data_IF_923658769900
#
_entry.id   IF_923658769900
#
_cell.length_a   1.000
_cell.length_b   1.000
_cell.length_c   1.000
_cell.angle_alpha   90.00
_cell.angle_beta   90.00
_cell.angle_gamma   90.00
#
_symmetry.space_group_name_H-M   'P 1'
#
loop_
_entity.id
_entity.type
_entity.pdbx_description
1 polymer ?
#
# COMPACT_ATOMS: atom_id res chain seq x y z
N UNK A 1 10.31 -8.60 20.39
CA UNK A 1 10.02 -9.61 19.34
C UNK A 1 11.04 -9.96 18.67
N UNK A 2 11.24 -11.62 18.60
CA UNK A 2 12.67 -12.57 18.20
C UNK A 2 12.28 -11.99 16.67
N UNK A 3 13.71 -11.42 15.96
CA UNK A 3 14.01 -11.24 14.43
C UNK A 3 14.11 -12.79 14.27
N UNK A 4 13.50 -13.93 13.50
CA UNK A 4 13.78 -15.06 12.79
C UNK A 4 14.11 -14.64 11.22
N UNK A 5 15.55 -15.40 11.31
CA UNK A 5 16.20 -14.58 9.85
C UNK A 5 15.25 -15.13 8.90
N UNK A 6 14.49 -14.54 7.69
CA UNK A 6 13.93 -14.62 6.94
C UNK A 6 14.97 -15.47 5.66
N UNK A 7 14.44 -16.98 6.02
CA UNK A 7 15.12 -17.60 5.04
C UNK A 7 15.16 -17.19 3.54
N UNK A 8 16.11 -16.37 3.25
CA UNK A 8 16.74 -16.64 1.65
C UNK A 8 16.27 -14.92 1.12
N UNK A 9 15.38 -14.45 1.34
CA UNK A 9 14.74 -13.09 0.64
C UNK A 9 16.33 -12.70 -0.50
N UNK A 10 15.28 -12.85 -2.34
CA UNK A 10 16.16 -12.17 -3.08
C UNK A 10 16.24 -10.96 -2.66
N UNK A 11 17.77 -10.17 -2.51
CA UNK A 11 17.35 -8.87 -2.46
C UNK A 11 18.40 -8.23 -4.16
N UNK A 12 17.54 -7.55 -4.80
CA UNK A 12 18.17 -6.58 -5.92
C UNK A 12 18.50 -5.22 -5.33
N UNK A 13 19.50 -4.91 -5.36
CA UNK A 13 20.20 -3.37 -5.35
C UNK A 13 20.13 -2.70 -6.61
N UNK A 14 19.33 -1.09 -6.69
CA UNK A 14 19.20 -0.70 -8.00
C UNK A 14 19.64 0.67 -7.62
N UNK A 15 20.48 1.34 -8.27
CA UNK A 15 20.61 2.99 -7.99
C UNK A 15 19.67 4.04 -8.89
N UNK A 16 19.56 5.24 -8.80
CA UNK A 16 18.79 6.21 -9.50
C UNK A 16 19.68 7.59 -9.62
N UNK A 17 19.64 8.41 -10.97
CA UNK A 17 20.42 9.35 -10.94
C UNK A 17 20.16 10.17 -10.21
N UNK A 18 18.89 10.56 -9.71
CA UNK A 18 17.99 11.43 -8.78
C UNK A 18 17.70 10.98 -7.38
N UNK A 19 17.88 12.19 -6.36
CA UNK A 19 17.56 11.32 -5.16
C UNK A 19 15.66 11.22 -5.04
N UNK A 20 15.81 10.06 -4.25
CA UNK A 20 14.52 9.73 -3.96
C UNK A 20 13.71 10.21 -3.12
N UNK A 21 12.42 10.45 -2.96
CA UNK A 21 11.35 10.90 -2.69
C UNK A 21 10.36 10.92 -1.63
N UNK A 22 10.01 9.43 -2.44
CA UNK A 22 8.69 8.92 -1.79
C UNK A 22 8.45 7.29 -2.58
N UNK A 23 8.21 6.62 -1.85
CA UNK A 23 7.97 5.03 -2.47
C UNK A 23 6.23 5.16 -1.86
N UNK A 24 5.64 4.36 -3.16
CA UNK A 24 4.41 4.29 -2.92
C UNK A 24 4.20 2.63 -4.64
N UNK A 25 3.03 1.88 -4.89
CA UNK A 25 2.69 1.14 -5.68
C UNK A 25 1.74 1.17 -6.44
N UNK A 26 1.49 0.33 -6.84
CA UNK A 26 0.25 0.18 -8.09
C UNK A 26 -0.26 -1.56 -7.93
N UNK A 27 -0.57 -1.58 -8.64
CA UNK A 27 -1.18 -3.24 -8.41
C UNK A 27 0.13 -4.15 -9.03
N UNK A 28 0.90 -3.71 -9.86
CA UNK A 28 1.78 -4.46 -10.76
C UNK A 28 3.25 -4.23 -10.62
N UNK A 29 3.39 -2.96 -9.70
CA UNK A 29 4.60 -2.44 -9.55
C UNK A 29 5.38 -1.52 -8.42
N UNK A 30 6.42 -1.27 -8.05
CA UNK A 30 6.63 -0.24 -6.93
C UNK A 30 6.76 0.88 -8.07
N UNK A 31 6.49 2.12 -7.41
CA UNK A 31 6.45 3.77 -7.63
C UNK A 31 7.34 4.49 -6.80
N UNK A 32 8.40 4.75 -7.84
CA UNK A 32 9.65 5.72 -7.14
C UNK A 32 9.48 7.19 -7.34
N UNK A 33 9.27 8.04 -6.62
CA UNK A 33 9.18 9.42 -6.86
C UNK A 33 10.65 9.95 -6.31
N UNK A 34 11.01 10.64 -7.30
CA UNK A 34 12.62 11.51 -7.03
C UNK A 34 12.09 12.79 -7.03
N UNK A 35 13.66 13.38 -6.76
CA UNK A 35 14.03 15.03 -7.24
C UNK A 35 13.49 15.22 -8.58
N UNK A 36 13.64 14.51 -9.66
CA UNK A 36 13.61 14.81 -10.57
C UNK A 36 12.53 14.80 -11.74
N UNK A 37 11.50 13.64 -10.76
CA UNK A 37 10.57 12.90 -11.74
C UNK A 37 10.05 11.61 -11.30
N UNK A 38 9.20 11.00 -12.19
CA UNK A 38 8.69 9.76 -11.38
C UNK A 38 8.79 8.41 -12.14
N UNK A 39 9.75 7.56 -11.23
CA UNK A 39 10.39 6.11 -12.02
C UNK A 39 8.82 4.85 -11.60
N UNK A 40 8.94 4.42 -12.49
CA UNK A 40 8.70 2.47 -12.17
C UNK A 40 9.71 2.03 -12.20
N UNK A 41 9.35 1.06 -10.82
CA UNK A 41 10.18 -0.25 -10.57
C UNK A 41 9.42 -1.77 -10.53
N UNK A 42 9.70 -1.91 -11.35
CA UNK A 42 9.45 -3.70 -11.90
C UNK A 42 10.17 -4.41 -12.35
N UNK A 43 10.32 -6.20 -11.56
CA UNK A 43 10.69 -6.91 -11.46
C UNK A 43 12.38 -5.96 -10.96
N UNK A 44 12.47 -5.72 -10.60
CA UNK A 44 14.10 -4.82 -10.18
C UNK A 44 14.55 -4.27 -11.07
N UNK A 45 13.82 -3.88 -12.12
CA UNK A 45 14.07 -2.75 -13.58
C UNK A 45 13.55 -1.54 -12.71
N UNK A 46 14.08 -0.22 -13.26
CA UNK A 46 13.73 0.87 -13.35
C UNK A 46 13.26 1.70 -14.23
N UNK A 47 12.14 2.11 -15.03
CA UNK A 47 11.89 2.78 -15.58
C UNK A 47 11.37 4.13 -15.42
N UNK A 48 11.61 4.97 -16.57
CA UNK A 48 11.00 6.31 -16.20
C UNK A 48 9.74 6.06 -17.33
N UNK A 49 8.59 6.69 -16.51
CA UNK A 49 7.11 7.15 -16.98
C UNK A 49 7.29 7.69 -18.18
N UNK A 50 7.15 7.36 -19.40
CA UNK A 50 6.74 8.29 -20.47
C UNK A 50 5.01 8.54 -20.66
N UNK A 51 4.94 9.79 -20.77
CA UNK A 51 3.88 9.40 -20.89
C UNK A 51 2.99 9.60 -22.19
N UNK A 52 1.76 9.78 -22.25
CA UNK A 52 1.52 8.85 -23.46
C UNK A 52 1.33 10.43 -24.67
N UNK A 53 2.15 10.76 -25.06
CA UNK A 53 2.71 11.65 -26.04
C UNK A 53 2.37 13.09 -26.29
N UNK A 54 0.81 13.69 -25.80
CA UNK A 54 -0.26 14.20 -25.92
C UNK A 54 0.09 15.13 -24.19
N UNK A 55 0.20 14.88 -23.17
CA UNK A 55 0.07 15.47 -21.88
C UNK A 55 1.58 15.28 -21.38
N UNK A 56 1.62 16.52 -20.56
CA UNK A 56 2.80 16.37 -19.82
C UNK A 56 2.73 15.47 -18.84
N UNK A 57 4.04 15.06 -19.03
CA UNK A 57 4.52 13.67 -18.25
C UNK A 57 5.61 14.01 -17.42
N UNK A 58 6.00 15.52 -17.25
CA UNK A 58 7.01 16.12 -16.16
C UNK A 58 6.42 16.27 -14.86
N UNK A 59 6.65 15.33 -14.03
CA UNK A 59 6.16 15.54 -12.33
C UNK A 59 6.93 16.77 -11.95
N UNK A 60 8.50 16.88 -11.73
CA UNK A 60 9.10 17.69 -11.68
C UNK A 60 9.39 16.82 -9.96
N UNK A 61 9.57 17.05 -8.99
CA UNK A 61 10.14 16.77 -8.02
C UNK A 61 8.68 16.05 -7.21
N UNK A 62 8.34 14.75 -6.89
CA UNK A 62 7.49 13.69 -6.48
C UNK A 62 7.75 13.73 -4.86
N UNK A 63 6.63 14.72 -4.19
CA UNK A 63 6.73 14.97 -2.76
C UNK A 63 6.46 13.28 -2.13
N UNK A 64 4.75 13.15 -2.68
CA UNK A 64 4.02 11.66 -1.94
C UNK A 64 3.52 11.15 -2.94
N UNK A 65 3.18 9.80 -2.55
CA UNK A 65 2.58 9.09 -3.92
C UNK A 65 1.68 7.97 -2.65
N UNK A 66 0.39 8.35 -3.03
CA UNK A 66 -0.86 7.53 -2.82
C UNK A 66 -1.58 6.34 -3.48
N UNK A 67 -1.37 5.04 -2.66
CA UNK A 67 -1.78 4.06 -3.70
C UNK A 67 -3.76 4.00 -3.69
N UNK A 68 -4.31 3.91 -4.78
CA UNK A 68 -5.76 4.02 -4.61
C UNK A 68 -5.83 2.06 -5.41
N UNK A 69 -7.44 1.75 -5.72
CA UNK A 69 -7.95 0.84 -5.88
C UNK A 69 -7.19 0.23 -7.31
N UNK A 70 -6.96 1.02 -8.29
CA UNK A 70 -6.28 0.85 -9.52
C UNK A 70 -5.38 1.86 -9.76
N UNK A 71 -4.17 1.88 -9.64
CA UNK A 71 -3.30 2.91 -9.23
C UNK A 71 -2.53 3.49 -8.46
N UNK A 72 -2.37 4.97 -9.04
CA UNK A 72 -2.21 5.77 -8.07
C UNK A 72 -2.00 7.35 -8.14
N UNK A 73 -1.94 8.05 -6.72
CA UNK A 73 -2.42 9.74 -6.84
C UNK A 73 -0.76 10.12 -6.77
N UNK A 74 0.01 11.17 -7.08
CA UNK A 74 0.91 11.04 -7.36
C UNK A 74 0.82 12.99 -6.96
N UNK A 75 1.43 13.69 -5.87
CA UNK A 75 1.79 14.42 -5.17
C UNK A 75 2.97 15.01 -5.86
N UNK A 76 2.99 15.76 -7.14
CA UNK A 76 4.35 16.66 -7.30
C UNK A 76 4.68 18.40 -7.40
N UNK A 77 6.01 18.75 -7.62
CA UNK A 77 6.06 19.97 -7.83
C UNK A 77 5.46 20.90 -9.15
N UNK A 78 4.60 20.18 -10.22
CA UNK A 78 4.05 20.51 -11.23
C UNK A 78 2.88 20.26 -11.03
N UNK A 79 2.23 19.66 -10.01
CA UNK A 79 0.85 19.61 -9.55
C UNK A 79 0.43 17.78 -9.11
N UNK A 80 -0.97 17.99 -9.29
CA UNK A 80 -1.44 16.29 -8.88
C UNK A 80 -1.42 15.73 -10.15
N UNK A 81 -0.99 14.38 -9.97
CA UNK A 81 -0.77 13.41 -11.20
C UNK A 81 -1.34 12.27 -10.87
N UNK A 82 -2.66 11.62 -11.68
CA UNK A 82 -3.13 10.37 -11.77
C UNK A 82 -1.76 9.28 -12.69
N UNK A 83 -1.55 7.86 -12.15
CA UNK A 83 -1.17 6.87 -12.79
C UNK A 83 -1.99 6.01 -12.88
N UNK A 84 -2.56 5.09 -14.31
CA UNK A 84 -3.54 4.13 -14.16
C UNK A 84 -2.58 3.06 -15.31
N UNK A 85 -2.31 1.98 -14.69
CA UNK A 85 -1.45 1.29 -15.99
C UNK A 85 -0.14 2.37 -16.32
N UNK A 86 0.33 1.98 -17.65
CA UNK A 86 1.43 2.55 -18.07
C UNK A 86 1.04 4.28 -18.33
N UNK A 87 0.07 4.70 -17.82
CA UNK A 87 -0.40 6.20 -18.29
C UNK A 87 -0.15 6.98 -16.88
N UNK A 88 0.36 7.90 -16.92
CA UNK A 88 0.42 9.60 -16.24
C UNK A 88 -0.36 10.47 -16.86
N UNK A 89 -1.15 10.92 -15.90
CA UNK A 89 -1.97 11.87 -16.42
C UNK A 89 -1.73 13.54 -15.47
N UNK A 90 -2.05 14.74 -15.84
CA UNK A 90 -1.82 15.62 -14.83
C UNK A 90 -3.75 16.19 -14.26
N UNK A 91 -3.39 15.80 -13.11
CA UNK A 91 -5.06 16.47 -12.81
C UNK A 91 -5.43 17.70 -13.29
N UNK A 92 -7.19 17.85 -13.70
CA UNK A 92 -7.50 19.68 -14.01
C UNK A 92 -7.35 19.99 -12.96
N UNK A 93 -7.27 19.36 -11.33
CA UNK A 93 -7.67 20.65 -10.13
C UNK A 93 -6.13 20.94 -9.69
N UNK A 94 -5.10 20.38 -10.70
CA UNK A 94 -3.96 21.11 -10.68
C UNK A 94 -3.84 23.03 -11.22
N UNK A 95 -4.23 23.36 -11.81
CA UNK A 95 -4.33 25.05 -11.46
C UNK A 95 -4.96 25.61 -10.67
N UNK A 96 -6.29 24.77 -10.18
CA UNK A 96 -6.59 25.47 -8.77
C UNK A 96 -6.20 25.13 -7.48
N UNK A 97 -4.95 24.48 -7.42
CA UNK A 97 -4.18 24.21 -6.60
C UNK A 97 -2.75 25.28 -6.24
N UNK A 98 -2.74 25.69 -5.34
CA UNK A 98 -1.41 26.43 -4.81
C UNK A 98 -0.16 26.32 -5.40
N UNK A 99 -0.07 27.02 -6.49
CA UNK A 99 1.60 26.68 -7.51
C UNK A 99 2.51 25.86 -6.24
N UNK A 100 2.88 24.57 -6.21
CA UNK A 100 3.90 23.95 -5.16
C UNK A 100 4.21 24.29 -3.98
N UNK A 101 3.20 23.36 -3.15
CA UNK A 101 3.60 23.25 -1.85
C UNK A 101 2.87 21.97 -1.48
N UNK A 102 2.39 20.80 -2.30
CA UNK A 102 2.03 19.80 -2.37
C UNK A 102 2.82 18.82 -1.57
N UNK A 103 2.32 18.45 0.11
CA UNK A 103 3.56 17.41 0.66
C UNK A 103 2.75 16.16 0.88
N UNK A 104 1.61 15.87 0.78
CA UNK A 104 0.71 14.42 1.46
C UNK A 104 -0.25 14.09 0.77
N UNK A 105 -0.68 13.30 -0.10
CA UNK A 105 -2.05 12.70 -0.93
C UNK A 105 -2.82 11.77 0.01
N UNK A 106 -3.89 11.54 0.07
CA UNK A 106 -4.45 10.14 0.08
C UNK A 106 -5.93 10.04 -0.27
N UNK A 107 -6.00 9.32 -1.26
CA UNK A 107 -7.75 9.06 -1.69
C UNK A 107 -8.05 7.93 -1.30
N UNK A 108 -10.01 8.39 -1.37
CA UNK A 108 -10.86 6.73 -0.92
C UNK A 108 -11.91 7.42 -2.11
N UNK A 109 -12.75 6.04 -2.17
CA UNK A 109 -13.77 5.67 -2.90
C UNK A 109 -14.58 5.49 -2.46
N UNK A 110 -16.12 6.29 -2.64
CA UNK A 110 -17.39 6.09 -1.55
C UNK A 110 -18.51 6.37 -2.92
N UNK A 111 -19.16 5.51 -3.12
CA UNK A 111 -20.22 4.89 -3.79
C UNK A 111 -19.82 5.34 -5.53
N UNK A 112 -18.78 5.05 -5.95
CA UNK A 112 -17.84 5.22 -7.06
C UNK A 112 -17.13 7.08 -7.25
N UNK A 113 -17.55 7.70 -6.82
CA UNK A 113 -17.00 9.35 -6.24
C UNK A 113 -15.65 8.82 -5.73
N UNK A 114 -14.57 8.75 -6.43
CA UNK A 114 -13.26 9.16 -5.98
C UNK A 114 -13.26 10.38 -5.15
N UNK A 115 -12.85 10.46 -3.83
CA UNK A 115 -12.17 11.70 -3.24
C UNK A 115 -10.72 11.84 -3.06
N UNK A 116 -9.98 12.60 -3.21
CA UNK A 116 -8.33 13.24 -3.01
C UNK A 116 -8.52 13.95 -1.60
N UNK A 117 -7.92 13.86 -0.97
CA UNK A 117 -6.86 14.33 0.24
C UNK A 117 -6.19 15.31 -0.03
N UNK A 118 -5.72 16.33 -0.03
CA UNK A 118 -4.50 16.99 -0.55
C UNK A 118 -3.24 17.89 0.69
N UNK A 119 -2.25 17.29 1.22
CA UNK A 119 -1.67 17.92 2.25
C UNK A 119 -0.72 19.12 1.60
N UNK A 120 -0.73 20.75 2.10
CA UNK A 120 -0.02 21.45 1.27
C UNK A 120 0.37 21.80 2.73
N UNK A 121 1.79 23.10 2.83
CA UNK A 121 2.29 23.93 3.47
C UNK A 121 1.37 24.61 3.87
N UNK A 122 0.06 25.25 3.61
CA UNK A 122 -0.54 26.58 3.58
C UNK A 122 -2.25 25.59 4.19
N UNK A 123 -2.08 23.69 4.10
CA UNK A 123 -3.28 23.44 4.89
C UNK A 123 -3.83 22.30 3.89
N UNK A 124 -5.06 21.63 4.33
CA UNK A 124 -5.89 20.93 4.18
C UNK A 124 -6.60 20.73 2.73
N UNK A 125 -6.71 20.32 1.66
CA UNK A 125 -7.39 20.39 0.65
C UNK A 125 -8.28 19.06 0.10
N UNK A 126 -9.63 19.55 -0.31
CA UNK A 126 -10.26 17.92 -0.70
C UNK A 126 -10.68 18.27 -1.93
N UNK A 127 -10.55 17.40 -3.18
CA UNK A 127 -10.83 17.17 -4.11
C UNK A 127 -11.47 16.03 -4.49
N UNK A 128 -12.97 16.48 -5.69
CA UNK A 128 -14.08 15.53 -5.50
C UNK A 128 -14.64 16.05 -6.76
N UNK A 129 -14.92 14.90 -7.67
CA UNK A 129 -16.03 15.63 -8.72
C UNK A 129 -15.08 16.86 -9.57
N UNK A 130 -14.08 16.96 -9.52
CA UNK A 130 -13.22 18.23 -10.52
C UNK A 130 -13.54 19.30 -9.74
N UNK A 131 -13.65 19.38 -7.95
CA UNK A 131 -14.11 20.63 -7.56
C UNK A 131 -12.69 20.12 -6.21
N UNK A 132 -12.44 21.59 -5.99
CA UNK A 132 -11.15 21.77 -4.88
C UNK A 132 -11.69 22.59 -3.85
N UNK A 133 -11.95 22.02 -2.48
CA UNK A 133 -12.41 22.62 -1.12
C UNK A 133 -11.36 22.96 0.01
N UNK A 134 -10.91 23.61 0.15
CA UNK A 134 -10.08 23.64 1.28
C UNK A 134 -10.48 23.53 3.00
N UNK A 135 -10.19 22.80 3.29
CA UNK A 135 -11.04 22.08 4.66
C UNK A 135 -9.85 22.98 5.69
N UNK A 136 -11.15 23.43 6.66
CA UNK A 136 -10.75 24.58 7.52
C UNK A 136 -10.59 23.38 8.87
N UNK A 137 -8.63 23.35 9.32
CA UNK A 137 -8.49 22.99 10.70
C UNK A 137 -8.37 24.39 11.22
N UNK A 138 -9.52 24.31 12.87
CA UNK A 138 -9.21 25.27 13.67
C UNK A 138 -7.60 25.58 13.85
N UNK A 139 -7.37 26.91 14.09
CA UNK A 139 -5.71 27.50 15.00
C UNK A 139 -4.86 27.12 13.96
N UNK A 140 -4.93 26.33 12.69
CA UNK A 140 -3.41 25.79 12.41
C UNK A 140 -3.37 26.61 11.18
N UNK A 141 -2.61 27.05 10.59
CA UNK A 141 -1.27 27.20 9.03
C UNK A 141 -0.50 26.60 9.26
N UNK A 142 -0.89 25.04 9.42
CA UNK A 142 0.62 24.48 10.11
C UNK A 142 0.58 23.63 8.66
N UNK A 143 1.65 23.76 7.76
CA UNK A 143 2.21 21.89 6.94
C UNK A 143 1.75 20.80 7.37
N UNK A 144 0.97 20.32 6.30
CA UNK A 144 0.54 19.15 6.40
C UNK A 144 1.48 17.57 6.32
N UNK A 145 2.19 16.85 7.17
CA UNK A 145 2.90 16.25 7.31
C UNK A 145 2.42 14.79 6.14
N UNK A 146 1.23 14.31 6.74
CA UNK A 146 0.77 13.06 5.82
C UNK A 146 -1.09 13.00 6.14
N UNK A 147 -1.28 11.87 6.03
CA UNK A 147 -2.77 11.89 5.27
C UNK A 147 -3.04 10.40 5.45
N UNK A 148 -3.89 10.37 6.20
CA UNK A 148 -4.21 8.65 5.81
C UNK A 148 -5.73 8.58 6.01
N UNK A 149 -6.51 7.30 5.40
CA UNK A 149 -8.47 7.23 5.28
C UNK A 149 -8.52 6.18 6.22
N UNK A 150 -9.81 6.56 7.01
CA UNK A 150 -9.89 5.06 8.35
C UNK A 150 -11.58 5.53 7.93
N UNK A 151 -12.29 4.54 7.36
CA UNK A 151 -13.59 4.51 7.98
C UNK A 151 -14.19 5.82 8.05
N UNK A 152 -14.54 6.67 7.00
CA UNK A 152 -15.76 8.13 6.84
C UNK A 152 -14.53 8.88 7.82
N UNK A 153 -13.43 8.95 8.00
CA UNK A 153 -12.49 10.32 8.64
C UNK A 153 -10.83 10.34 7.52
N UNK A 154 -10.83 11.17 7.56
CA UNK A 154 -9.04 11.69 6.76
C UNK A 154 -8.32 11.85 8.48
N UNK A 155 -7.42 11.37 8.25
CA UNK A 155 -6.58 11.48 9.85
C UNK A 155 -5.43 12.14 9.33
N UNK A 156 -4.79 13.20 9.62
CA UNK A 156 -4.13 14.31 9.28
C UNK A 156 -3.14 14.54 10.47
N UNK A 157 -1.83 13.99 9.51
CA UNK A 157 -1.00 15.06 10.82
C UNK A 157 -0.19 16.27 10.57
N UNK A 158 -0.57 16.67 11.22
CA UNK A 158 0.18 18.44 11.35
C UNK A 158 1.87 18.81 11.79
N UNK A 159 2.76 19.30 11.04
CA UNK A 159 3.89 20.14 11.11
C UNK A 159 4.17 20.37 12.55
N UNK A 160 3.07 20.93 13.38
CA UNK A 160 2.94 21.22 14.92
C UNK A 160 3.14 19.62 15.78
N UNK A 161 3.31 18.37 15.44
CA UNK A 161 3.33 17.21 16.35
C UNK A 161 1.86 17.04 16.60
N UNK A 162 0.72 17.19 15.92
CA UNK A 162 -0.85 17.13 16.01
C UNK A 162 -1.24 15.91 15.14
N UNK A 163 -2.17 15.10 15.36
CA UNK A 163 -3.07 14.29 14.19
C UNK A 163 -4.49 14.60 14.65
N UNK A 164 -5.34 15.10 13.35
CA UNK A 164 -6.40 15.44 13.39
C UNK A 164 -7.46 14.55 12.68
N UNK A 165 -8.57 14.32 13.23
CA UNK A 165 -9.85 13.42 12.54
C UNK A 165 -10.01 14.12 11.84
N UNK A 166 -10.27 14.37 10.78
CA UNK A 166 -11.76 14.99 10.22
C UNK A 166 -12.56 14.31 9.28
N UNK A 167 -14.13 14.58 9.23
CA UNK A 167 -15.21 13.84 9.20
C UNK A 167 -15.28 13.97 7.67
N UNK A 168 -14.87 13.01 6.76
CA UNK A 168 -15.01 13.07 5.36
C UNK A 168 -16.76 13.48 5.28
N UNK A 169 -18.08 13.22 6.02
CA UNK A 169 -19.05 13.87 5.79
C UNK A 169 -19.23 15.01 6.37
N UNK A 170 -19.16 15.60 7.59
CA UNK A 170 -20.02 16.37 8.30
C UNK A 170 -18.36 17.42 8.42
N UNK A 171 -17.10 17.55 8.39
CA UNK A 171 -16.29 18.07 8.27
C UNK A 171 -15.90 18.72 9.96
N UNK A 172 -16.40 18.00 10.25
CA UNK A 172 -16.01 17.85 11.74
C UNK A 172 -14.37 17.73 12.16
N UNK A 173 -13.77 18.06 13.28
CA UNK A 173 -12.39 18.13 13.34
C UNK A 173 -12.14 18.17 14.65
N UNK A 174 -11.25 17.24 15.08
CA UNK A 174 -11.10 16.59 16.29
C UNK A 174 -9.69 16.72 16.23
N UNK A 175 -8.82 16.93 17.23
CA UNK A 175 -7.11 17.33 16.88
C UNK A 175 -7.10 16.90 18.36
N UNK A 176 -5.55 15.81 18.68
CA UNK A 176 -4.94 15.58 19.55
C UNK A 176 -3.48 15.64 19.20
N UNK A 177 -2.58 16.29 20.69
CA UNK A 177 -0.87 16.13 20.65
C UNK A 177 -0.36 14.66 20.25
N UNK A 178 0.75 14.78 19.43
CA UNK A 178 1.29 13.00 19.39
C UNK A 178 2.84 13.35 19.55
N UNK A 179 3.11 14.50 19.15
CA UNK A 179 4.72 14.89 18.95
C UNK A 179 4.74 15.07 17.38
N UNK A 180 5.90 15.04 17.35
CA UNK A 180 6.58 15.57 15.62
C UNK A 180 6.42 13.61 15.10
N UNK A 181 5.73 13.84 13.99
CA UNK A 181 5.18 12.95 13.03
C UNK A 181 5.74 12.59 11.39
N UNK A 182 6.11 11.95 11.65
CA UNK A 182 7.44 10.99 10.93
C UNK A 182 6.52 10.69 9.29
N UNK A 183 5.73 9.66 9.77
CA UNK A 183 4.76 9.46 8.29
C UNK A 183 2.93 9.15 9.38
N UNK A 184 2.68 8.45 8.09
CA UNK A 184 1.42 8.58 7.81
C UNK A 184 1.00 7.44 6.75
N UNK A 185 0.38 6.21 7.12
CA UNK A 185 -0.27 5.48 6.49
C UNK A 185 -1.62 4.69 6.66
N UNK A 186 -2.22 4.17 5.29
CA UNK A 186 -3.54 3.43 5.27
C UNK A 186 -3.62 2.70 4.67
N UNK A 187 -4.33 1.42 5.20
CA UNK A 187 -4.97 0.31 4.22
C UNK A 187 -6.44 -0.64 5.01
N UNK A 188 -7.21 -0.75 4.55
CA UNK A 188 -8.17 -1.59 4.99
C UNK A 188 -8.99 -1.11 6.48
N UNK A 189 -8.98 0.25 6.20
CA UNK A 189 -9.85 1.32 7.02
C UNK A 189 -9.26 1.34 8.09
N UNK A 190 -8.00 0.96 8.50
CA UNK A 190 -6.82 1.38 9.27
C UNK A 190 -5.83 2.48 8.96
N UNK A 191 -5.45 3.53 9.99
CA UNK A 191 -4.66 4.18 9.47
C UNK A 191 -2.89 4.47 10.91
N UNK A 192 -2.15 3.94 10.05
CA UNK A 192 -1.31 4.17 10.94
C UNK A 192 0.03 5.54 10.80
N UNK A 193 -0.22 5.57 12.27
CA UNK A 193 0.84 7.68 12.09
C UNK A 193 1.95 6.58 13.39
N UNK A 194 3.29 7.32 12.57
CA UNK A 194 4.24 7.35 13.29
C UNK A 194 4.76 8.25 13.89
N UNK A 195 4.99 8.56 15.20
CA UNK A 195 6.05 9.67 15.93
C UNK A 195 7.88 9.08 16.42
N UNK A 196 8.30 9.58 16.77
CA UNK A 196 9.43 9.40 16.97
C UNK A 196 9.43 8.23 18.31
N UNK A 197 8.65 7.67 18.78
CA UNK A 197 8.87 6.88 20.24
C UNK A 197 7.45 5.92 19.73
N UNK A 198 6.57 5.90 18.68
CA UNK A 198 5.51 5.34 18.74
C UNK A 198 4.95 5.07 17.75
N UNK A 199 4.54 3.48 17.66
CA UNK A 199 3.34 3.25 16.17
C UNK A 199 1.93 3.39 16.83
N UNK A 200 1.30 4.19 15.98
CA UNK A 200 -0.23 4.44 16.45
C UNK A 200 -1.38 4.10 15.81
N UNK A 201 -2.00 2.96 15.81
CA UNK A 201 -2.48 2.45 15.56
C UNK A 201 -3.99 3.05 14.64
N UNK A 202 -5.17 3.23 14.60
CA UNK A 202 -6.57 3.58 14.30
C UNK A 202 -7.13 3.13 14.05
N UNK A 203 -7.81 2.19 14.17
CA UNK A 203 -8.64 1.05 13.63
C UNK A 203 -10.09 1.50 13.19
N UNK A 204 -11.00 0.69 12.49
CA UNK A 204 -12.02 1.24 11.92
C UNK A 204 -13.13 1.71 13.04
N UNK A 205 -13.61 0.90 13.97
CA UNK A 205 -13.86 1.10 15.12
C UNK A 205 -13.97 2.79 15.69
N UNK A 206 -13.01 3.01 15.86
CA UNK A 206 -12.83 4.67 15.84
C UNK A 206 -11.44 4.83 17.43
N UNK A 207 -11.30 3.42 17.71
CA UNK A 207 -10.01 3.01 18.42
C UNK A 207 -8.79 3.41 18.23
N UNK A 208 -7.94 3.96 19.06
CA UNK A 208 -6.39 4.34 18.98
C UNK A 208 -5.91 3.32 19.63
N UNK A 209 -4.93 2.47 18.71
CA UNK A 209 -3.86 1.49 20.02
C UNK A 209 -2.24 1.95 19.62
N UNK A 210 -1.49 2.16 20.69
CA UNK A 210 -0.20 2.58 20.28
C UNK A 210 0.54 1.39 21.08
N UNK A 211 1.97 1.83 20.30
CA UNK A 211 2.95 0.41 20.95
C UNK A 211 4.53 1.56 20.72
N UNK A 212 5.30 1.34 22.22
CA UNK A 212 6.09 2.03 22.19
C UNK A 212 7.51 0.95 21.78
N UNK A 213 7.89 0.73 20.57
CA UNK A 213 8.97 0.41 20.66
C UNK A 213 10.35 0.14 21.44
N UNK A 214 10.77 -1.13 22.23
CA UNK A 214 11.65 -1.35 23.29
C UNK A 214 12.91 -1.01 22.41
N UNK A 215 13.18 -1.24 21.11
CA UNK A 215 14.51 -0.64 20.44
C UNK A 215 14.00 -0.89 19.69
N UNK A 216 15.19 0.12 18.65
CA UNK A 216 15.29 0.14 17.62
C UNK A 216 14.46 1.33 17.06
N UNK A 217 14.52 1.97 16.05
CA UNK A 217 13.99 4.00 15.54
C UNK A 217 13.08 3.57 14.69
N UNK A 218 11.70 3.73 14.69
CA UNK A 218 10.77 3.86 13.60
C UNK A 218 11.34 5.36 12.27
N UNK A 219 11.81 4.34 11.02
CA UNK A 219 12.32 5.13 9.81
C UNK A 219 11.29 5.73 9.04
N UNK A 220 10.32 4.46 8.91
CA UNK A 220 9.06 5.06 7.32
C UNK A 220 7.97 4.00 8.28
N UNK A 221 6.70 4.63 7.44
CA UNK A 221 5.70 3.53 7.05
C UNK A 221 5.16 3.79 5.85
N UNK A 222 4.42 3.11 5.14
CA UNK A 222 3.13 2.82 4.11
C UNK A 222 2.43 1.89 3.92
N UNK A 223 1.65 1.85 3.35
CA UNK A 223 0.60 0.59 2.83
C UNK A 223 1.36 -0.13 1.88
N UNK A 224 0.58 -1.62 1.84
CA UNK A 224 1.64 -2.15 0.21
C UNK A 224 0.06 -1.87 -0.63
N UNK A 225 0.49 -1.97 -1.64
CA UNK A 225 -0.48 -2.22 -2.59
C UNK A 225 -1.74 -3.42 -2.62
N UNK A 226 -1.27 -4.54 -1.82
CA UNK A 226 -2.13 -5.28 -1.26
C UNK A 226 -2.83 -5.01 0.49
N UNK A 227 -2.91 -3.90 0.43
CA UNK A 227 -3.25 -3.20 1.51
C UNK A 227 -2.97 -3.73 2.93
N UNK A 228 -1.68 -4.37 2.80
CA UNK A 228 -0.80 -4.00 4.41
C UNK A 228 -0.27 -3.17 4.71
N UNK A 229 -0.42 -2.69 6.17
CA UNK A 229 -0.06 -1.49 6.93
C UNK A 229 2.08 -2.14 7.20
N UNK A 230 3.28 -1.38 6.44
CA UNK A 230 4.31 -1.49 7.11
C UNK A 230 5.04 -0.54 7.64
N UNK A 231 5.60 -0.88 8.26
CA UNK A 231 6.74 -0.18 8.73
C UNK A 231 8.44 -0.65 8.72
N UNK A 232 8.99 0.10 8.59
CA UNK A 232 10.66 0.17 8.43
C UNK A 232 10.92 0.63 9.81
N UNK A 233 11.67 0.11 10.70
CA UNK A 233 12.25 0.42 11.95
C UNK A 233 14.18 -0.09 11.27
N UNK A 234 14.97 0.40 12.57
CA UNK A 234 16.07 0.35 12.36
C UNK A 234 16.84 -1.19 12.32
N UNK A 235 16.33 -2.15 12.88
CA UNK A 235 15.97 -3.43 12.92
C UNK A 235 15.43 -4.18 11.92
N UNK A 236 14.82 -3.61 10.96
CA UNK A 236 14.29 -4.02 9.96
C UNK A 236 12.70 -3.97 9.67
N UNK A 237 11.80 -4.33 8.44
CA UNK A 237 10.56 -4.04 8.06
C UNK A 237 9.73 -4.88 9.10
N UNK A 238 8.17 -4.35 9.23
CA UNK A 238 7.42 -5.25 9.98
C UNK A 238 5.85 -4.65 9.03
N UNK A 239 5.26 -5.63 8.93
CA UNK A 239 3.81 -5.62 8.82
C UNK A 239 2.92 -6.34 9.80
N UNK A 240 1.69 -5.26 9.71
CA UNK A 240 0.58 -5.43 10.22
C UNK A 240 -0.24 -6.62 10.17
N UNK A 241 -0.21 -7.79 10.91
CA UNK A 241 -0.98 -8.65 10.27
C UNK A 241 -1.85 -9.58 11.42
N UNK A 242 -3.20 -10.02 10.87
CA UNK A 242 -3.79 -10.77 12.49
C UNK A 242 -3.52 -10.00 13.69
N UNK A 243 -4.09 -8.45 13.77
CA UNK A 243 -3.88 -8.22 14.58
C UNK A 243 -2.74 -7.61 15.36
N UNK A 244 -1.72 -7.91 14.98
CA UNK A 244 -0.18 -8.01 15.30
C UNK A 244 0.91 -7.61 14.60
N UNK A 245 2.01 -6.82 14.64
CA UNK A 245 3.04 -6.37 13.87
C UNK A 245 3.84 -8.07 13.81
N UNK A 246 4.37 -8.31 12.61
CA UNK A 246 5.02 -9.09 11.70
C UNK A 246 6.27 -9.12 11.47
N UNK A 247 7.19 -9.23 12.14
CA UNK A 247 8.50 -9.71 11.49
C UNK A 247 8.20 -10.23 10.00
N UNK A 248 9.22 -8.92 8.83
CA UNK A 248 8.91 -9.62 7.30
C UNK A 248 10.41 -9.78 7.16
N UNK A 249 11.27 -8.65 7.48
CA UNK A 249 12.81 -9.20 6.51
C UNK A 249 13.68 -8.22 7.51
N UNK A 250 14.87 -8.74 7.99
CA UNK A 250 15.75 -7.76 8.49
C UNK A 250 16.65 -6.78 7.51
N UNK A 251 15.95 -6.18 7.55
CA UNK A 251 16.60 -4.63 6.54
C UNK A 251 17.37 -3.74 6.97
N UNK A 252 18.58 -3.78 6.42
CA UNK A 252 19.05 -2.71 7.15
C UNK A 252 19.23 -1.81 6.08
N UNK A 253 19.16 0.00 7.06
CA UNK A 253 19.47 1.12 5.78
C UNK A 253 18.23 1.53 5.40
N UNK A 254 17.59 2.54 5.45
CA UNK A 254 16.49 3.45 4.66
C UNK A 254 15.63 4.07 5.05
N UNK A 255 15.01 4.96 4.64
CA UNK A 255 14.70 6.05 5.39
C UNK A 255 12.76 6.12 4.68
N UNK A 256 12.56 5.25 3.71
CA UNK A 256 11.18 5.15 2.94
C UNK A 256 10.93 3.61 3.06
N UNK A 257 10.17 2.61 3.00
CA UNK A 257 9.35 1.82 2.25
C UNK A 257 8.32 1.75 1.70
N UNK A 258 7.77 0.87 0.33
CA UNK A 258 7.02 0.74 -0.55
C UNK A 258 6.48 -1.14 -0.19
N UNK A 259 5.63 -1.38 -0.89
CA UNK A 259 5.04 -2.38 -0.70
C UNK A 259 4.50 -2.84 -1.78
N UNK A 260 4.44 -3.98 -2.91
CA UNK A 260 3.66 -4.16 -3.61
C UNK A 260 3.16 -5.48 -3.38
N UNK A 261 1.99 -5.67 -4.25
CA UNK A 261 0.95 -6.61 -4.47
C UNK A 261 1.47 -8.00 -3.91
N UNK A 262 2.69 -8.21 -4.83
CA UNK A 262 3.18 -9.23 -4.34
C UNK A 262 3.76 -9.86 -3.04
N UNK A 263 3.43 -8.87 -2.39
CA UNK A 263 3.84 -8.36 -0.47
C UNK A 263 5.58 -8.31 -0.91
N UNK A 264 6.69 -7.99 -2.19
CA UNK A 264 7.91 -7.57 -1.87
C UNK A 264 7.31 -6.37 -1.77
N UNK A 265 8.46 -5.68 -0.91
CA UNK A 265 9.52 -4.45 -0.52
C UNK A 265 10.07 -4.38 -0.63
N UNK A 266 9.91 -2.76 -1.14
CA UNK A 266 10.98 -1.40 -1.83
C UNK A 266 11.12 -1.26 -0.29
N UNK A 267 13.01 -0.77 -0.08
CA UNK A 267 13.15 0.21 0.73
C UNK A 267 13.96 1.24 -0.05
N UNK A 268 14.37 2.17 0.56
CA UNK A 268 15.46 3.76 -0.38
C UNK A 268 15.80 4.33 0.49
N UNK A 269 16.95 4.70 0.50
CA UNK A 269 17.82 5.69 0.99
C UNK A 269 18.46 6.53 0.19
N UNK A 270 18.31 7.86 -0.34
CA UNK A 270 19.21 8.72 -1.16
C UNK A 270 18.70 8.54 -2.40
N UNK A 271 19.52 7.47 -2.93
CA UNK A 271 19.71 7.00 -4.42
C UNK A 271 19.68 5.86 -4.56
N UNK A 272 19.56 4.81 -3.19
CA UNK A 272 19.90 3.81 -3.49
C UNK A 272 18.01 2.99 -3.20
N UNK A 273 17.83 1.98 -4.23
CA UNK A 273 16.96 1.13 -3.45
C UNK A 273 17.58 0.03 -3.47
N UNK A 274 16.70 -0.80 -2.58
CA UNK A 274 16.77 -2.49 -2.29
C UNK A 274 15.10 -3.02 -2.42
N UNK A 275 15.19 -3.67 -3.39
CA UNK A 275 14.30 -4.65 -3.48
C UNK A 275 14.14 -6.08 -2.67
N UNK A 276 13.24 -6.21 -2.07
CA UNK A 276 13.12 -7.54 -1.07
C UNK A 276 12.21 -8.45 -1.94
N UNK A 277 12.27 -9.39 -2.38
CA UNK A 277 11.40 -10.19 -2.37
C UNK A 277 10.35 -10.49 -1.64
N UNK A 278 9.30 -11.05 -1.56
CA UNK A 278 8.32 -11.33 -0.72
C UNK A 278 8.72 -12.32 0.20
N UNK A 279 9.51 -13.62 -0.96
CA UNK A 279 9.45 -15.01 -0.15
C UNK A 279 8.30 -15.59 -0.93
N UNK A 280 7.35 -14.82 -1.68
CA UNK A 280 6.03 -15.59 -1.65
C UNK A 280 5.36 -15.02 -3.24
N UNK A 281 6.79 -15.59 -3.72
CA UNK A 281 6.34 -15.22 -5.11
C UNK A 281 5.74 -16.46 -6.24
N UNK A 282 4.48 -16.49 -5.18
CA UNK A 282 3.85 -17.63 -5.39
C UNK A 282 2.66 -17.24 -6.58
N UNK A 283 2.62 -17.34 -7.23
CA UNK A 283 1.71 -16.84 -8.99
C UNK A 283 1.18 -17.89 -9.04
N UNK A 284 -0.18 -17.74 -9.76
CA UNK A 284 -1.39 -18.05 -9.89
C UNK A 284 -0.84 -19.23 -10.56
N UNK A 285 0.01 -18.94 -11.82
CA UNK A 285 -0.42 -19.83 -13.21
C UNK A 285 0.41 -20.73 -12.99
N UNK A 286 2.21 -20.99 -12.09
CA UNK A 286 3.32 -21.19 -11.79
C UNK A 286 2.97 -22.47 -10.85
N UNK A 287 2.14 -21.43 -9.57
CA UNK A 287 2.00 -22.52 -8.46
C UNK A 287 0.69 -22.85 -7.78
N UNK A 288 -0.38 -21.89 -7.95
CA UNK A 288 -1.36 -22.19 -7.63
C UNK A 288 -2.35 -23.06 -8.83
N UNK A 289 -2.69 -22.67 -9.66
CA UNK A 289 -3.63 -23.20 -10.76
C UNK A 289 -2.67 -24.95 -10.89
N UNK A 290 -1.59 -25.08 -10.91
CA UNK A 290 -1.33 -26.96 -10.90
C UNK A 290 -2.05 -27.09 -9.82
N UNK A 291 -1.67 -26.73 -8.71
CA UNK A 291 -2.39 -27.22 -7.26
C UNK A 291 -3.81 -27.47 -7.44
N UNK A 292 -4.88 -26.94 -7.96
CA UNK A 292 -5.58 -26.90 -8.08
C UNK A 292 -6.58 -27.79 -9.07
N UNK A 293 -6.08 -27.71 -10.17
CA UNK A 293 -6.00 -28.69 -11.61
C UNK A 293 -5.92 -30.20 -11.02
N UNK A 294 -5.14 -30.30 -10.29
CA UNK A 294 -4.57 -31.63 -9.94
C UNK A 294 -5.44 -32.01 -8.74
N UNK A 295 -6.05 -31.26 -7.61
CA UNK A 295 -7.15 -31.63 -6.81
C UNK A 295 -8.63 -31.31 -6.95
N UNK A 296 -8.64 -30.14 -7.71
CA UNK A 296 -10.68 -30.03 -7.45
C UNK A 296 -10.91 -30.37 -8.60
N UNK A 297 -10.32 -30.36 -10.05
CA UNK A 297 -11.37 -30.43 -11.32
C UNK A 297 -11.96 -31.88 -11.39
N UNK A 298 -11.28 -32.77 -10.66
CA UNK A 298 -12.38 -34.12 -10.77
C UNK A 298 -13.83 -33.86 -10.17
N UNK A 299 -14.13 -33.15 -8.86
CA UNK A 299 -14.90 -32.33 -8.10
C UNK A 299 -16.03 -31.82 -8.57
N UNK A 300 -15.38 -30.63 -9.40
CA UNK A 300 -16.01 -29.42 -10.19
C UNK A 300 -15.86 -29.66 -11.35
N UNK A 301 -16.33 -30.51 -12.30
CA UNK A 301 -16.30 -31.03 -13.91
C UNK A 301 -17.75 -31.08 -14.21
N UNK A 302 -18.24 -31.08 -15.37
CA UNK A 302 -19.98 -31.08 -15.57
C UNK A 302 -20.05 -32.54 -15.31
N UNK A 303 -21.33 -32.09 -14.35
CA UNK A 303 -22.28 -33.93 -14.24
C UNK A 303 -21.66 -33.98 -12.61
N UNK A 304 -20.83 -33.39 -11.94
CA UNK A 304 -20.12 -33.95 -10.69
C UNK A 304 -20.94 -33.28 -9.68
N UNK A 305 -20.63 -33.73 -8.24
CA UNK A 305 -22.07 -33.29 -7.57
C UNK A 305 -21.66 -31.81 -6.70
N UNK A 306 -20.33 -31.16 -7.19
CA UNK A 306 -20.12 -30.12 -7.18
C UNK A 306 -20.44 -28.82 -8.02
N UNK A 307 -20.27 -27.84 -7.85
CA UNK A 307 -20.66 -26.49 -9.00
C UNK A 307 -19.29 -26.36 -9.74
N UNK A 308 -19.48 -26.35 -10.98
CA UNK A 308 -18.39 -26.56 -11.41
C UNK A 308 -17.88 -25.20 -11.76
N UNK A 309 -16.57 -24.93 -11.95
CA UNK A 309 -15.53 -24.30 -11.90
C UNK A 309 -14.04 -24.19 -12.66
N UNK A 310 -13.97 -23.32 -13.47
CA UNK A 310 -12.94 -23.29 -13.83
C UNK A 310 -11.32 -22.65 -13.23
N UNK A 311 -10.89 -23.99 -12.65
CA UNK A 311 -9.24 -23.64 -11.84
C UNK A 311 -8.61 -23.15 -12.43
N UNK A 312 -8.18 -23.42 -14.15
CA UNK A 312 -7.37 -23.05 -14.69
C UNK A 312 -7.57 -21.57 -14.81
N UNK A 313 -8.37 -20.79 -15.05
CA UNK A 313 -9.03 -19.61 -14.70
C UNK A 313 -8.43 -18.60 -13.59
N UNK A 314 -7.79 -17.67 -13.69
CA UNK A 314 -6.98 -16.53 -12.91
C UNK A 314 -8.51 -16.29 -12.11
N UNK A 315 -9.04 -15.25 -12.74
CA UNK A 315 -10.35 -14.70 -12.34
C UNK A 315 -11.45 -15.27 -11.45
N UNK A 316 -12.03 -16.23 -11.89
CA UNK A 316 -12.61 -17.64 -11.23
C UNK A 316 -11.94 -18.10 -10.03
N UNK A 317 -11.06 -17.99 -9.77
CA UNK A 317 -10.39 -19.13 -8.97
C UNK A 317 -10.50 -17.73 -7.80
N UNK A 318 -9.45 -16.31 -8.21
CA UNK A 318 -9.31 -14.92 -7.19
C UNK A 318 -10.84 -15.00 -6.56
N UNK A 319 -11.76 -14.99 -7.21
CA UNK A 319 -13.68 -14.70 -6.67
C UNK A 319 -13.36 -15.98 -5.82
N UNK A 320 -13.03 -17.09 -5.61
CA UNK A 320 -13.27 -17.85 -5.06
C UNK A 320 -12.36 -17.98 -3.60
N UNK A 321 -11.28 -17.54 -3.53
CA UNK A 321 -9.87 -17.23 -3.11
C UNK A 321 -10.29 -17.93 -1.70
N UNK A 322 -11.02 -16.62 -0.89
CA UNK A 322 -11.40 -16.84 0.19
C UNK A 322 -11.81 -18.47 0.73
N UNK A 323 -13.31 -18.39 0.20
CA UNK A 323 -14.01 -19.78 0.16
C UNK A 323 -13.25 -21.49 -0.19
N UNK A 324 -11.94 -20.79 -0.87
CA UNK A 324 -10.96 -22.39 -1.31
C UNK A 324 -10.39 -22.27 -0.35
N UNK A 325 -9.45 -21.01 0.06
CA UNK A 325 -8.49 -21.55 1.11
C UNK A 325 -9.26 -21.99 2.64
N UNK A 326 -10.18 -21.25 2.97
CA UNK A 326 -11.29 -21.77 4.40
C UNK A 326 -11.28 -23.70 4.54
N UNK A 327 -12.12 -23.18 3.46
CA UNK A 327 -12.52 -24.99 3.23
C UNK A 327 -11.09 -25.94 3.32
N UNK A 328 -9.86 -25.66 2.21
CA UNK A 328 -8.61 -26.64 2.22
C UNK A 328 -8.02 -26.60 3.75
N UNK A 329 -8.37 -25.37 4.35
CA UNK A 329 -7.85 -25.64 5.79
C UNK A 329 -8.47 -26.34 6.46
N UNK A 330 -9.90 -26.48 6.45
CA UNK A 330 -10.86 -27.19 7.20
C UNK A 330 -10.95 -28.69 6.57
N UNK A 331 -9.80 -29.24 5.66
CA UNK A 331 -9.84 -30.32 5.08
C UNK A 331 -11.32 -30.88 4.06
N UNK A 332 -12.28 -30.16 3.54
CA UNK A 332 -13.40 -30.08 2.97
C UNK A 332 -13.05 -30.54 1.41
N UNK A 333 -12.18 -29.38 1.36
CA UNK A 333 -11.07 -29.58 -0.21
C UNK A 333 -9.98 -30.13 -0.01
N UNK A 334 -9.98 -31.17 -1.12
CA UNK A 334 -10.93 -32.08 -1.73
C UNK A 334 -11.65 -33.06 -0.26
N UNK A 335 -12.94 -33.48 -0.59
CA UNK A 335 -13.79 -34.23 0.65
C UNK A 335 -12.86 -35.51 0.71
N UNK A 336 -12.90 -36.06 1.68
CA UNK A 336 -12.73 -37.61 1.87
C UNK A 336 -13.62 -38.53 1.51
N UNK A 337 -13.18 -40.09 0.55
CA UNK A 337 -11.36 -40.32 0.62
C UNK A 337 -10.62 -39.80 -0.19
N UNK A 338 -10.90 -38.72 -0.77
CA UNK A 338 -9.48 -38.17 -1.85
C UNK A 338 -8.70 -37.45 -1.26
N UNK A 339 -7.35 -37.58 -1.59
CA UNK A 339 -5.95 -36.65 -1.47
C UNK A 339 -6.23 -35.48 -0.78
N UNK A 340 -6.03 -35.10 0.51
CA UNK A 340 -5.39 -33.87 0.78
C UNK A 340 -4.33 -33.29 0.17
N UNK A 341 -4.59 -31.97 -0.05
CA UNK A 341 -3.30 -30.99 -0.76
C UNK A 341 -2.14 -31.21 0.71
N UNK A 342 -1.40 -31.53 0.12
CA UNK A 342 -0.04 -31.97 1.60
C UNK A 342 0.43 -30.21 2.33
N UNK A 343 0.72 -30.00 3.21
CA UNK A 343 1.15 -28.90 3.89
C UNK A 343 2.10 -28.06 3.14
N UNK A 344 2.97 -28.21 1.88
CA UNK A 344 3.01 -27.26 1.15
C UNK A 344 2.79 -26.46 0.20
N UNK A 345 1.56 -27.38 -0.47
CA UNK A 345 0.68 -26.92 -1.61
C UNK A 345 -0.42 -26.11 -0.11
N UNK A 346 -0.86 -25.95 0.73
CA UNK A 346 -1.77 -25.47 1.49
C UNK A 346 -1.05 -24.06 1.82
N UNK A 347 0.27 -24.56 2.16
CA UNK A 347 1.41 -22.98 2.68
C UNK A 347 1.04 -21.99 1.36
N UNK A 348 1.42 -22.44 0.14
CA UNK A 348 1.41 -22.15 -1.20
C UNK A 348 -0.22 -21.23 -1.40
N UNK A 349 -1.22 -21.96 -1.27
CA UNK A 349 -2.30 -21.38 -0.96
C UNK A 349 -2.92 -20.01 -0.43
N UNK A 350 -2.03 -20.51 1.02
CA UNK A 350 -2.07 -19.37 1.72
C UNK A 350 -1.18 -18.24 1.22
N UNK A 351 -0.09 -18.15 0.99
CA UNK A 351 0.76 -17.13 0.75
C UNK A 351 0.28 -16.58 -0.48
N UNK A 352 -0.36 -16.96 -1.53
CA UNK A 352 -0.90 -16.62 -2.49
C UNK A 352 -2.20 -15.71 -2.52
N UNK A 353 -3.03 -16.26 -1.27
CA UNK A 353 -3.85 -15.67 -0.99
C UNK A 353 -3.94 -14.15 -0.35
N UNK A 354 -2.77 -14.29 0.51
CA UNK A 354 -2.45 -13.55 1.39
C UNK A 354 -1.22 -12.21 1.15
N UNK A 355 -0.43 -12.80 -0.39
CA UNK A 355 0.09 -12.06 -0.83
C UNK A 355 -0.76 -11.00 -2.24
N UNK A 356 -1.94 -11.15 -2.26
CA UNK A 356 -2.72 -10.61 -3.23
C UNK A 356 -3.20 -11.05 -4.53
N UNK A 357 -2.99 -12.87 -4.17
CA UNK A 357 -3.26 -13.41 -5.48
C UNK A 357 -3.05 -12.98 -6.81
N UNK A 358 -1.53 -12.99 -6.71
CA UNK A 358 -1.16 -12.49 -8.04
C UNK A 358 -1.49 -13.70 -9.63
N UNK A 359 -1.58 -13.01 -10.95
CA UNK A 359 -2.22 -13.85 -11.62
C UNK A 359 -0.79 -15.04 -12.60
#
# INVERSE_FOLDING_TARGET
>A
MAWTDPVGVAEATTTTAAAITALGGDEVSSLVGTDSGLLRLKNGQLTTFQGNSAQDSDTGRVAAIATRDVGAWICAAKGLFSVHVNAIARSSVSDALPAANLTAVAATTTAGVETVWLGTKDGLFRASAGQLDRVHIPQESTKIEGIGIADGVAVVALGSGRVCEVGLQDHKVRCAEVGPVRGVASAGGEVLVIDVHHLRLRRPDGKWQAWQMQSGEIQAVSSSAAGQLLALTSLGALAWRNDAWKPLAKISGGHLIGGESSGAITTANSKVLRHYGSGLDTSFSKDIAPILLAHCTNCHRDGSAAPKHDFADFATTRSLATALVQRIALGQMPPPPLAQLTSGEKKLLDNWYSGGQLP
#
